data_IF_882128734900
#
_entry.id   IF_882128734900
#
_cell.length_a   1.000
_cell.length_b   1.000
_cell.length_c   1.000
_cell.angle_alpha   90.00
_cell.angle_beta   90.00
_cell.angle_gamma   90.00
#
_symmetry.space_group_name_H-M   'P 1'
#
loop_
_entity.id
_entity.type
_entity.pdbx_description
1 polymer ?
#
# COMPACT_ATOMS: atom_id res chain seq x y z
N UNK A 1 -21.87 -1.81 0.54
CA UNK A 1 -21.41 -0.01 0.23
C UNK A 1 -19.92 0.15 1.07
N UNK A 2 -19.91 0.15 2.88
CA UNK A 2 -19.31 0.37 4.01
C UNK A 2 -17.89 -0.35 3.46
N UNK A 3 -17.74 -1.56 3.25
CA UNK A 3 -16.69 -2.01 3.19
C UNK A 3 -15.34 -1.92 2.07
N UNK A 4 -16.42 -1.53 0.93
CA UNK A 4 -15.60 -0.76 -0.18
C UNK A 4 -15.50 0.43 -0.19
N UNK A 5 -16.10 1.26 0.31
CA UNK A 5 -14.96 2.49 0.64
C UNK A 5 -14.15 2.62 1.54
N UNK A 6 -14.31 1.74 2.57
CA UNK A 6 -12.92 1.59 3.36
C UNK A 6 -11.35 0.83 2.81
N UNK A 7 -11.82 -0.04 2.03
CA UNK A 7 -10.94 -0.78 1.23
C UNK A 7 -10.38 0.59 0.02
N UNK A 8 -11.00 1.01 -0.73
CA UNK A 8 -10.26 2.37 -1.55
C UNK A 8 -10.13 3.38 -0.53
N UNK A 9 -10.03 3.81 0.17
CA UNK A 9 -9.48 4.72 1.56
C UNK A 9 -8.22 4.35 1.96
N UNK A 10 -7.91 3.12 2.22
CA UNK A 10 -7.25 2.08 2.52
C UNK A 10 -6.29 1.75 1.41
N UNK A 11 -6.26 1.91 0.54
CA UNK A 11 -5.43 1.65 -0.98
C UNK A 11 -5.08 2.87 -1.52
N UNK A 12 -5.98 4.18 -1.22
CA UNK A 12 -5.39 5.53 -1.62
C UNK A 12 -4.12 5.64 -0.58
N UNK A 13 -4.45 5.29 0.95
CA UNK A 13 -3.39 5.94 1.57
C UNK A 13 -1.93 4.92 1.14
N UNK A 14 -2.26 3.84 1.06
CA UNK A 14 -1.12 2.88 1.12
C UNK A 14 -0.70 3.21 -0.62
N UNK A 15 -1.24 3.76 -1.13
CA UNK A 15 -0.76 4.41 -2.76
C UNK A 15 0.11 5.64 -2.36
N UNK A 16 -0.46 6.47 -1.81
CA UNK A 16 0.48 7.45 -1.58
C UNK A 16 1.90 7.41 -0.35
N UNK A 17 1.93 6.77 0.57
CA UNK A 17 3.30 6.14 1.23
C UNK A 17 4.00 5.30 -0.05
N UNK A 18 3.82 4.20 -1.06
CA UNK A 18 4.03 3.41 -1.77
C UNK A 18 5.15 4.72 -3.19
N UNK A 19 4.25 5.68 -3.31
CA UNK A 19 4.67 6.71 -4.09
C UNK A 19 5.57 7.02 -3.37
N UNK A 20 5.59 7.95 -1.95
CA UNK A 20 6.47 8.82 -1.22
C UNK A 20 8.07 7.72 -1.57
N UNK A 21 8.09 6.32 -1.00
CA UNK A 21 8.80 5.45 -0.36
C UNK A 21 10.09 4.95 -1.57
N UNK A 22 9.18 4.78 -3.03
CA UNK A 22 9.78 4.92 -4.24
C UNK A 22 10.35 5.66 -4.61
N UNK A 23 10.07 6.73 -4.10
CA UNK A 23 10.76 8.03 -4.49
C UNK A 23 11.56 8.99 -3.24
N UNK A 24 11.77 7.40 -2.55
CA UNK A 24 12.62 8.23 -1.47
C UNK A 24 13.77 9.02 -1.92
N UNK A 25 14.12 9.90 -1.16
CA UNK A 25 15.29 10.69 -1.56
C UNK A 25 15.32 11.54 0.06
N UNK A 26 17.37 11.34 0.43
CA UNK A 26 17.72 12.46 1.55
C UNK A 26 16.50 13.67 1.41
N UNK A 27 16.45 14.25 1.12
CA UNK A 27 15.45 15.50 1.31
C UNK A 27 14.33 15.66 0.87
N UNK A 28 13.58 14.30 0.64
CA UNK A 28 12.34 14.27 1.43
C UNK A 28 12.31 13.65 2.44
N UNK A 29 13.05 13.13 2.82
CA UNK A 29 13.28 12.79 4.61
C UNK A 29 13.42 13.97 5.35
N UNK A 30 13.99 15.13 4.62
CA UNK A 30 14.63 15.92 5.58
C UNK A 30 12.97 16.99 5.52
N UNK A 31 12.78 17.30 4.12
CA UNK A 31 11.23 17.65 4.55
C UNK A 31 10.23 17.04 5.15
N UNK A 32 10.02 16.26 5.58
CA UNK A 32 9.15 15.35 5.74
C UNK A 32 9.66 15.47 7.88
N UNK A 33 10.91 15.87 8.23
CA UNK A 33 10.91 16.00 9.29
C UNK A 33 11.58 14.62 9.95
N UNK A 34 11.24 13.18 9.01
CA UNK A 34 11.56 12.17 9.59
C UNK A 34 13.34 11.91 9.24
N UNK A 35 13.99 10.53 10.47
CA UNK A 35 15.02 10.18 10.16
C UNK A 35 15.34 10.08 8.57
N UNK A 36 16.82 10.10 8.10
CA UNK A 36 17.15 9.86 6.79
C UNK A 36 17.66 8.04 7.01
N UNK A 37 17.33 7.46 6.44
CA UNK A 37 18.08 6.21 5.43
C UNK A 37 19.50 6.45 5.41
N UNK A 38 20.50 5.86 5.80
CA UNK A 38 22.08 5.41 4.87
C UNK A 38 21.70 5.25 3.96
N UNK A 39 20.92 4.27 3.72
CA UNK A 39 20.24 3.20 1.81
C UNK A 39 19.16 3.27 1.47
N UNK A 40 19.04 3.83 0.50
CA UNK A 40 17.21 4.02 0.20
C UNK A 40 16.62 2.55 -0.36
N UNK A 41 17.52 1.51 0.05
CA UNK A 41 17.21 -0.12 -0.09
C UNK A 41 16.16 -0.02 0.70
N UNK A 42 15.97 -0.06 1.70
CA UNK A 42 14.79 -0.25 2.58
C UNK A 42 13.47 0.56 2.45
N UNK A 43 13.60 1.89 2.18
CA UNK A 43 12.49 2.58 1.86
C UNK A 43 12.07 2.04 0.54
N UNK A 44 12.98 1.70 -0.36
CA UNK A 44 12.40 1.70 -1.69
C UNK A 44 11.58 0.01 -1.88
N UNK A 45 12.11 -0.57 -1.09
CA UNK A 45 11.38 -1.96 -0.83
C UNK A 45 10.15 -1.83 -0.03
N UNK A 46 10.19 -0.99 0.70
CA UNK A 46 8.65 -1.03 1.57
C UNK A 46 7.66 0.03 0.72
N UNK A 47 8.10 0.33 -0.18
CA UNK A 47 7.27 1.16 -1.28
C UNK A 47 6.78 0.54 -2.30
N UNK A 48 7.52 -0.72 -2.90
CA UNK A 48 7.30 -1.70 -3.61
C UNK A 48 6.05 -2.78 -2.49
N UNK A 49 6.10 -3.04 -1.58
CA UNK A 49 5.49 -3.63 -0.77
C UNK A 49 3.91 -2.79 -0.42
N UNK A 50 3.93 -1.74 -0.45
CA UNK A 50 2.76 -0.73 -0.42
C UNK A 50 2.01 -0.79 -1.78
N UNK A 51 3.01 -1.16 -2.89
CA UNK A 51 2.34 -0.98 -3.77
C UNK A 51 1.79 -1.99 -4.51
N UNK A 52 2.38 -3.08 -3.86
CA UNK A 52 1.69 -4.71 -3.92
C UNK A 52 0.04 -4.78 -3.09
N UNK A 53 0.16 -4.09 -2.13
CA UNK A 53 -0.84 -3.89 -1.16
C UNK A 53 -2.37 -3.35 -1.91
N UNK A 54 -1.82 -1.71 -2.24
CA UNK A 54 -2.65 -1.09 -3.14
C UNK A 54 -3.61 -2.04 -3.84
N UNK A 55 -2.55 -2.61 -4.76
CA UNK A 55 -3.39 -3.40 -5.97
C UNK A 55 -3.96 -4.56 -5.57
N UNK A 56 -3.60 -5.23 -4.58
CA UNK A 56 -4.22 -6.05 -4.06
C UNK A 56 -6.12 -5.61 -3.45
N UNK A 57 -5.82 -4.27 -2.38
CA UNK A 57 -6.94 -3.96 -2.34
C UNK A 57 -8.19 -3.46 -3.35
N UNK A 58 -7.31 -2.62 -4.03
CA UNK A 58 -8.11 -2.48 -5.16
C UNK A 58 -8.69 -3.60 -6.21
N UNK A 59 -7.82 -4.56 -6.17
CA UNK A 59 -8.49 -5.88 -6.67
C UNK A 59 -9.44 -6.31 -5.97
N UNK A 60 -9.81 -6.49 -4.24
CA UNK A 60 -10.84 -6.97 -3.45
C UNK A 60 -11.83 -5.85 -3.92
N UNK A 61 -11.63 -4.31 -4.03
CA UNK A 61 -12.63 -3.75 -3.81
C UNK A 61 -13.73 -3.62 -5.20
N UNK A 62 -12.87 -4.09 -6.14
CA UNK A 62 -14.38 -4.31 -7.50
C UNK A 62 -14.55 -5.60 -7.26
N UNK A 63 -14.02 -6.56 -6.17
CA UNK A 63 -14.34 -7.94 -6.40
C UNK A 63 -16.06 -8.08 -6.32
N UNK A 64 -17.00 -8.77 -7.08
CA UNK A 64 -18.27 -9.06 -7.06
C UNK A 64 -18.10 -10.53 -5.91
N UNK A 65 -18.69 -10.36 -4.75
CA UNK A 65 -19.21 -11.99 -3.82
C UNK A 65 -19.70 -12.44 -4.85
N UNK A 66 -19.05 -13.70 -5.23
CA UNK A 66 -19.25 -14.79 -5.85
C UNK A 66 -19.23 -15.88 -4.48
N UNK A 67 -20.15 -16.66 -3.95
CA UNK A 67 -20.55 -17.17 -3.02
C UNK A 67 -19.35 -18.26 -2.53
N UNK A 68 -18.42 -19.07 -2.81
CA UNK A 68 -17.42 -19.77 -2.50
C UNK A 68 -15.88 -19.69 -2.79
N UNK A 69 -15.82 -18.27 -2.95
CA UNK A 69 -14.68 -17.77 -3.09
C UNK A 69 -13.49 -16.97 -1.65
N UNK A 70 -13.46 -18.40 -0.35
CA UNK A 70 -12.23 -17.72 0.15
C UNK A 70 -11.16 -17.24 -0.07
N UNK A 71 -11.03 -15.71 0.42
CA UNK A 71 -10.06 -14.73 0.12
C UNK A 71 -8.79 -14.64 1.22
N UNK A 72 -7.70 -14.04 0.64
CA UNK A 72 -6.46 -13.70 1.64
C UNK A 72 -5.46 -15.22 1.34
N UNK A 73 -4.22 -15.17 2.38
CA UNK A 73 -3.84 -16.83 2.47
C UNK A 73 -4.35 -17.97 2.09
N UNK A 74 -5.78 -18.20 1.97
CA UNK A 74 -6.80 -19.05 2.20
C UNK A 74 -7.01 -19.35 3.80
N UNK A 75 -6.68 -18.62 4.87
CA UNK A 75 -6.33 -18.69 6.59
C UNK A 75 -8.22 -18.16 6.74
N UNK A 76 -9.36 -19.00 6.69
CA UNK A 76 -10.01 -19.20 7.34
C UNK A 76 -11.15 -20.03 6.92
#
# INVERSE_FOLDING_TARGET
MKRRVTLLIDAFINLILAILLLLFSPGLADFLGVPSAQINFYPNILGAVFLGITIALIIEAYRKPTDNSRVGLGLL
#
